data_IF_265009326187
#
_entry.id   IF_265009326187
#
_cell.length_a   1.000
_cell.length_b   1.000
_cell.length_c   1.000
_cell.angle_alpha   90.00
_cell.angle_beta   90.00
_cell.angle_gamma   90.00
#
_symmetry.space_group_name_H-M   'P 1'
#
loop_
_entity.id
_entity.type
_entity.pdbx_description
1 polymer ?
#
# COMPACT_ATOMS: atom_id res chain seq x y z
N UNK A 1 -21.02 -11.11 -71.04
CA UNK A 1 -20.89 -9.90 -69.11
C UNK A 1 -20.95 -10.95 -67.98
N UNK A 2 -20.58 -11.44 -66.90
CA UNK A 2 -20.11 -12.84 -66.35
C UNK A 2 -20.23 -12.57 -64.61
N UNK A 3 -20.29 -13.73 -64.41
CA UNK A 3 -19.49 -14.00 -63.17
C UNK A 3 -18.60 -15.37 -62.87
N UNK A 4 -17.05 -15.07 -62.64
CA UNK A 4 -16.36 -16.22 -62.84
C UNK A 4 -15.82 -16.26 -61.40
N UNK A 5 -15.50 -17.66 -61.30
CA UNK A 5 -14.56 -18.52 -60.51
C UNK A 5 -14.29 -19.17 -59.63
N UNK A 6 -14.05 -20.86 -60.17
CA UNK A 6 -13.01 -21.38 -59.69
C UNK A 6 -12.92 -21.93 -58.12
N UNK A 7 -13.52 -23.42 -58.26
CA UNK A 7 -12.20 -23.90 -58.32
C UNK A 7 -11.39 -23.95 -56.89
N UNK A 8 -11.38 -24.65 -55.58
CA UNK A 8 -10.42 -26.13 -54.84
C UNK A 8 -10.27 -27.06 -53.70
N UNK A 9 -11.77 -27.64 -53.83
CA UNK A 9 -11.51 -28.51 -52.49
C UNK A 9 -12.14 -29.44 -52.89
N UNK A 10 -11.10 -30.76 -53.09
CA UNK A 10 -10.98 -31.90 -53.31
C UNK A 10 -9.78 -32.75 -53.48
N UNK A 11 -8.62 -32.00 -53.02
CA UNK A 11 -7.74 -33.24 -53.26
C UNK A 11 -6.29 -33.08 -52.20
N UNK A 12 -6.77 -32.71 -50.59
CA UNK A 12 -5.67 -32.72 -50.23
C UNK A 12 -5.84 -33.60 -49.14
N UNK A 13 -6.72 -34.59 -49.13
CA UNK A 13 -7.50 -35.55 -47.66
C UNK A 13 -7.02 -37.03 -47.77
N UNK A 14 -5.86 -37.41 -48.74
CA UNK A 14 -6.03 -38.96 -48.92
C UNK A 14 -4.26 -39.31 -49.19
N UNK A 15 -3.60 -38.45 -48.59
CA UNK A 15 -1.95 -38.53 -48.41
C UNK A 15 -1.12 -38.35 -46.99
N UNK A 16 -1.99 -38.45 -45.86
CA UNK A 16 -1.39 -38.69 -44.69
C UNK A 16 -2.33 -39.63 -43.53
N UNK A 17 -2.76 -40.67 -43.87
CA UNK A 17 -2.91 -41.97 -43.51
C UNK A 17 -2.58 -43.12 -44.32
N UNK A 18 -0.59 -43.37 -44.38
CA UNK A 18 -0.41 -44.23 -44.16
C UNK A 18 1.36 -44.27 -43.86
N UNK A 19 1.17 -43.28 -43.05
CA UNK A 19 3.14 -43.42 -42.31
C UNK A 19 2.93 -43.65 -40.51
N UNK A 20 2.08 -44.82 -40.40
CA UNK A 20 1.93 -45.63 -39.02
C UNK A 20 2.50 -47.08 -39.16
N UNK A 21 3.30 -47.54 -39.18
CA UNK A 21 3.74 -48.93 -38.94
C UNK A 21 5.42 -49.22 -39.60
N UNK A 22 6.41 -49.36 -38.25
CA UNK A 22 7.50 -50.21 -38.52
C UNK A 22 8.51 -49.41 -38.67
N UNK A 23 9.71 -49.66 -37.50
CA UNK A 23 10.60 -50.44 -37.09
C UNK A 23 10.95 -49.88 -35.24
N UNK A 24 10.99 -51.23 -34.87
CA UNK A 24 11.60 -51.49 -33.37
C UNK A 24 13.15 -51.86 -33.77
N UNK A 25 14.12 -51.69 -32.57
CA UNK A 25 15.46 -52.49 -32.09
C UNK A 25 16.52 -51.07 -32.61
N UNK A 26 17.31 -50.50 -31.77
CA UNK A 26 17.61 -51.49 -30.59
C UNK A 26 18.97 -50.16 -29.17
N UNK A 27 18.81 -50.83 -28.42
CA UNK A 27 18.91 -49.70 -27.15
C UNK A 27 20.36 -49.45 -26.89
N UNK A 28 20.42 -48.19 -26.39
CA UNK A 28 21.57 -47.65 -25.81
C UNK A 28 21.11 -47.05 -24.75
N UNK A 29 21.86 -46.59 -23.44
CA UNK A 29 20.85 -46.31 -22.36
C UNK A 29 21.20 -44.68 -22.10
N UNK A 30 19.70 -44.39 -22.24
CA UNK A 30 19.52 -42.58 -21.22
C UNK A 30 19.92 -42.40 -20.32
N UNK A 31 21.38 -41.82 -20.02
CA UNK A 31 21.46 -41.33 -18.60
C UNK A 31 20.47 -40.69 -18.51
N UNK A 32 20.28 -40.70 -17.17
CA UNK A 32 19.76 -40.11 -15.77
C UNK A 32 20.58 -38.62 -16.23
N UNK A 33 20.36 -37.49 -16.60
CA UNK A 33 20.86 -36.43 -16.41
C UNK A 33 19.80 -36.27 -15.20
N UNK A 34 20.29 -36.74 -13.93
CA UNK A 34 19.89 -35.91 -12.50
C UNK A 34 20.39 -34.34 -12.91
N UNK A 35 18.88 -33.84 -13.19
CA UNK A 35 19.30 -32.44 -13.15
C UNK A 35 19.58 -31.87 -12.11
N UNK A 36 20.95 -31.36 -11.88
CA UNK A 36 21.52 -31.18 -10.35
C UNK A 36 20.26 -30.10 -10.01
N UNK A 37 19.58 -30.71 -8.93
CA UNK A 37 19.03 -29.80 -7.80
C UNK A 37 20.40 -28.72 -7.67
N UNK A 38 19.93 -27.60 -7.95
CA UNK A 38 21.12 -26.47 -7.67
C UNK A 38 20.61 -26.94 -6.06
N UNK A 39 22.36 -26.87 -5.54
CA UNK A 39 22.02 -26.84 -4.08
C UNK A 39 21.63 -25.82 -3.35
N UNK A 40 20.50 -25.86 -2.99
CA UNK A 40 20.46 -24.43 -2.02
C UNK A 40 21.20 -24.36 -1.23
N UNK A 41 22.02 -22.45 -2.09
CA UNK A 41 22.74 -22.01 -1.77
C UNK A 41 22.76 -21.93 -0.21
N UNK A 42 23.64 -22.34 0.77
CA UNK A 42 22.78 -22.38 2.31
C UNK A 42 23.07 -21.25 2.51
N UNK A 43 22.26 -20.12 2.82
CA UNK A 43 22.20 -18.78 3.50
C UNK A 43 23.11 -18.79 4.65
N UNK A 44 24.39 -18.07 4.49
CA UNK A 44 25.43 -18.28 6.02
C UNK A 44 25.68 -16.76 6.11
N UNK A 45 24.58 -15.98 7.05
CA UNK A 45 24.72 -14.74 7.75
C UNK A 45 26.21 -14.38 8.00
N UNK A 46 27.07 -15.32 8.27
CA UNK A 46 28.59 -14.34 8.67
C UNK A 46 29.05 -14.25 8.06
N UNK A 47 28.65 -14.58 6.06
CA UNK A 47 29.64 -14.26 5.24
C UNK A 47 28.84 -12.60 4.99
N UNK A 48 28.27 -12.16 5.57
CA UNK A 48 27.34 -10.82 5.18
C UNK A 48 28.06 -9.49 6.65
N UNK A 49 28.53 -10.20 7.51
CA UNK A 49 28.95 -9.34 9.03
C UNK A 49 30.13 -7.97 8.74
N UNK A 50 29.45 -7.07 9.11
CA UNK A 50 30.65 -5.93 8.90
C UNK A 50 31.29 -5.55 10.26
N UNK A 51 30.48 -5.61 11.28
CA UNK A 51 30.58 -4.97 12.55
C UNK A 51 30.21 -6.01 13.69
N UNK A 52 30.99 -6.93 14.20
CA UNK A 52 30.80 -8.14 14.87
C UNK A 52 30.52 -7.93 15.80
N UNK A 53 30.21 -6.30 16.74
CA UNK A 53 30.10 -6.06 18.46
C UNK A 53 28.28 -5.89 18.15
N UNK A 54 27.55 -5.78 17.04
CA UNK A 54 26.05 -5.83 17.25
C UNK A 54 25.69 -6.98 17.32
N UNK A 55 25.09 -7.43 17.65
CA UNK A 55 24.25 -8.39 17.97
C UNK A 55 23.59 -9.26 16.52
N UNK A 56 23.51 -10.68 16.14
CA UNK A 56 22.72 -10.84 14.76
C UNK A 56 21.41 -10.29 14.53
N UNK A 57 21.01 -9.75 13.59
CA UNK A 57 19.63 -8.80 13.16
C UNK A 57 20.04 -8.00 13.30
N UNK A 58 20.58 -6.96 14.08
CA UNK A 58 20.93 -5.82 14.04
C UNK A 58 21.32 -4.97 12.95
N UNK A 59 20.86 -4.12 12.34
CA UNK A 59 21.12 -3.63 10.90
C UNK A 59 22.23 -2.95 11.17
N UNK A 60 22.66 -2.36 12.10
CA UNK A 60 24.28 -2.22 12.56
C UNK A 60 25.32 -2.83 11.87
N UNK A 61 25.10 -4.29 12.28
CA UNK A 61 26.15 -5.32 12.36
C UNK A 61 26.24 -5.65 10.53
N UNK A 62 25.69 -4.97 9.98
CA UNK A 62 25.82 -5.21 8.02
C UNK A 62 25.83 -3.84 7.91
N UNK A 63 26.20 -2.74 8.36
CA UNK A 63 26.44 -1.55 7.54
C UNK A 63 25.60 -0.82 7.87
N UNK A 64 24.06 -0.60 8.06
CA UNK A 64 23.17 0.24 8.21
C UNK A 64 22.96 0.64 9.64
N UNK A 65 23.43 2.28 9.30
CA UNK A 65 23.19 3.00 10.89
C UNK A 65 21.84 3.95 10.82
N UNK A 66 21.27 4.27 11.74
CA UNK A 66 20.80 5.75 12.21
C UNK A 66 22.08 6.68 12.21
N UNK A 67 21.15 8.25 11.36
CA UNK A 67 22.23 9.25 10.92
C UNK A 67 22.91 9.12 10.63
N UNK A 68 23.23 8.21 9.70
CA UNK A 68 24.61 8.39 8.43
C UNK A 68 24.03 7.67 7.23
N UNK A 69 24.29 9.14 6.05
CA UNK A 69 23.89 8.47 4.61
C UNK A 69 24.89 6.77 4.38
N UNK A 70 23.85 6.04 4.80
CA UNK A 70 24.70 4.94 4.16
C UNK A 70 23.25 3.97 3.12
N UNK A 71 22.34 4.33 2.48
CA UNK A 71 21.63 4.16 1.16
C UNK A 71 22.39 4.17 -0.10
N UNK A 72 22.86 3.05 -0.63
CA UNK A 72 22.98 2.98 -1.94
C UNK A 72 24.69 2.67 -1.95
N UNK A 73 25.52 2.63 -0.72
CA UNK A 73 26.93 2.26 -0.51
C UNK A 73 26.85 0.54 -0.62
N UNK A 74 27.20 0.18 -1.75
CA UNK A 74 27.50 -1.40 -1.56
C UNK A 74 27.80 -1.79 -0.44
N UNK A 75 27.45 -3.22 -0.32
CA UNK A 75 27.82 -4.11 0.90
C UNK A 75 29.11 -4.95 -0.18
N UNK A 76 29.58 -4.68 1.04
CA UNK A 76 31.32 -5.41 0.27
C UNK A 76 31.21 -6.49 -0.20
N UNK A 77 30.62 -7.58 0.37
CA UNK A 77 30.45 -9.14 -0.03
C UNK A 77 29.34 -9.22 -0.79
N UNK A 78 28.49 -8.30 -1.00
CA UNK A 78 27.22 -9.11 -1.83
C UNK A 78 27.31 -8.17 -3.05
N UNK A 79 27.96 -7.11 -3.24
CA UNK A 79 27.89 -6.30 -4.27
C UNK A 79 26.44 -5.35 -3.98
N UNK A 80 25.44 -5.81 -3.75
CA UNK A 80 24.01 -4.98 -3.28
C UNK A 80 24.38 -3.56 -2.45
N UNK A 81 23.43 -3.09 -2.74
CA UNK A 81 22.98 -1.81 -1.76
C UNK A 81 22.83 -2.64 -0.01
N UNK A 82 23.50 -2.07 0.84
CA UNK A 82 23.29 -2.41 2.09
C UNK A 82 21.82 -2.71 2.60
N UNK A 83 21.05 -2.09 2.16
CA UNK A 83 19.39 -1.89 2.39
C UNK A 83 18.66 -3.80 1.73
N UNK A 84 19.24 -3.57 0.49
CA UNK A 84 18.63 -4.93 -0.19
C UNK A 84 19.78 -6.42 0.66
N UNK A 85 20.97 -5.89 0.96
CA UNK A 85 21.48 -7.50 1.53
C UNK A 85 20.77 -7.35 2.78
N UNK A 86 20.04 -6.76 3.58
CA UNK A 86 19.19 -6.58 4.55
C UNK A 86 18.34 -7.34 4.58
N UNK A 87 17.63 -7.20 3.35
CA UNK A 87 16.43 -7.71 2.91
C UNK A 87 16.75 -9.17 2.48
N UNK A 88 17.71 -9.33 2.09
CA UNK A 88 18.00 -10.68 1.75
C UNK A 88 18.34 -11.60 2.91
N UNK A 89 19.10 -11.17 3.75
CA UNK A 89 19.36 -12.02 5.23
C UNK A 89 18.59 -11.88 6.03
N UNK A 90 17.13 -10.72 5.40
CA UNK A 90 15.79 -11.82 6.63
C UNK A 90 14.99 -12.93 5.33
N UNK A 91 15.29 -12.78 4.20
CA UNK A 91 14.06 -13.73 3.59
C UNK A 91 14.54 -15.11 3.19
N UNK A 92 16.13 -14.75 3.51
CA UNK A 92 16.78 -16.29 2.51
C UNK A 92 16.96 -16.76 3.84
N UNK A 93 17.93 -16.03 5.00
CA UNK A 93 17.83 -16.40 6.19
C UNK A 93 17.04 -16.38 7.76
N UNK A 94 16.11 -15.90 7.20
CA UNK A 94 14.87 -15.97 8.33
C UNK A 94 15.34 -15.44 9.68
N UNK A 95 16.20 -14.27 9.09
CA UNK A 95 16.55 -13.59 10.33
C UNK A 95 15.77 -11.83 10.84
N UNK A 96 15.39 -11.90 11.69
CA UNK A 96 14.31 -10.70 12.06
C UNK A 96 15.51 -9.43 12.62
N UNK A 97 15.49 -8.87 11.34
CA UNK A 97 15.92 -7.47 10.83
C UNK A 97 15.71 -6.38 12.03
N UNK A 98 16.24 -5.86 12.87
CA UNK A 98 16.17 -4.57 13.70
C UNK A 98 16.44 -3.72 13.87
N UNK A 99 15.79 -2.06 13.50
CA UNK A 99 16.10 -0.83 13.44
C UNK A 99 16.60 -0.28 14.56
N UNK A 100 17.48 0.28 15.07
CA UNK A 100 17.38 1.00 16.52
C UNK A 100 16.88 2.06 16.11
N UNK A 101 16.50 3.00 17.17
CA UNK A 101 15.88 4.37 17.35
C UNK A 101 17.19 5.30 16.32
N UNK A 102 16.39 6.05 15.57
CA UNK A 102 17.31 7.26 14.91
C UNK A 102 16.76 7.44 13.54
N UNK A 103 17.21 8.12 12.79
CA UNK A 103 16.63 9.09 11.15
C UNK A 103 17.82 7.77 10.23
N UNK A 104 16.56 7.38 9.61
CA UNK A 104 17.58 6.40 7.99
C UNK A 104 16.99 7.30 7.36
N UNK A 105 18.35 8.25 6.15
CA UNK A 105 17.87 9.04 5.68
C UNK A 105 17.77 8.76 4.36
N UNK A 106 16.94 7.84 3.66
CA UNK A 106 16.74 6.99 2.86
C UNK A 106 15.08 6.35 2.75
N UNK A 107 14.88 6.26 1.21
CA UNK A 107 13.51 5.50 1.43
C UNK A 107 13.52 3.81 1.56
N UNK A 108 12.98 3.24 2.76
CA UNK A 108 12.71 2.25 3.02
C UNK A 108 11.82 1.11 2.08
N UNK A 109 12.73 0.70 0.75
CA UNK A 109 11.73 -0.08 -0.27
C UNK A 109 12.12 -1.79 -0.14
N UNK A 110 10.79 -2.38 -0.34
CA UNK A 110 10.26 -3.69 -0.67
C UNK A 110 9.99 -3.54 -1.94
N UNK A 111 11.00 -4.61 -2.48
CA UNK A 111 10.47 -4.36 -4.06
C UNK A 111 10.36 -6.38 -4.35
N UNK A 112 9.14 -6.90 -4.73
CA UNK A 112 9.37 -8.32 -5.05
C UNK A 112 9.96 -9.14 -3.97
N UNK A 113 9.74 -8.91 -2.49
CA UNK A 113 10.02 -9.63 -1.35
C UNK A 113 8.88 -10.23 -0.99
N UNK A 114 9.64 -11.39 -0.28
CA UNK A 114 8.99 -12.68 0.52
C UNK A 114 8.83 -12.86 1.93
N UNK A 115 8.65 -12.92 2.89
CA UNK A 115 9.16 -13.52 3.97
C UNK A 115 9.82 -12.99 4.96
N UNK A 116 9.83 -11.62 4.66
CA UNK A 116 10.52 -10.41 5.57
C UNK A 116 10.12 -9.96 6.87
N UNK A 117 10.56 -9.90 8.05
CA UNK A 117 10.39 -9.18 9.16
C UNK A 117 11.82 -8.61 9.87
N UNK A 118 11.18 -7.17 9.66
CA UNK A 118 11.76 -6.12 9.95
C UNK A 118 11.06 -5.48 11.92
N UNK A 119 12.01 -5.44 12.57
CA UNK A 119 11.74 -4.34 14.03
C UNK A 119 12.21 -3.33 13.91
N UNK A 120 11.60 -2.57 14.42
CA UNK A 120 11.79 -0.91 14.22
C UNK A 120 11.46 -0.37 15.77
N UNK A 121 12.70 -0.07 16.38
CA UNK A 121 12.42 0.49 17.77
C UNK A 121 12.64 2.01 17.46
N UNK A 122 11.32 3.05 17.24
CA UNK A 122 11.17 3.65 17.15
C UNK A 122 12.06 4.50 15.70
N UNK A 123 12.23 3.44 14.83
CA UNK A 123 13.37 3.84 13.70
C UNK A 123 12.33 5.13 12.97
N UNK A 124 12.87 6.02 12.48
CA UNK A 124 12.19 7.33 11.55
C UNK A 124 12.98 6.62 9.88
N UNK A 125 12.20 6.95 9.23
CA UNK A 125 12.48 6.74 7.42
C UNK A 125 11.81 7.57 6.61
N UNK A 126 12.57 8.00 5.59
CA UNK A 126 11.98 9.11 4.76
C UNK A 126 10.50 8.46 4.19
N UNK A 127 10.61 7.35 3.54
CA UNK A 127 9.16 6.70 2.78
C UNK A 127 9.08 5.12 3.60
N UNK A 128 8.26 4.54 3.31
CA UNK A 128 8.49 3.27 2.84
C UNK A 128 7.46 2.93 1.78
N UNK A 129 7.91 2.26 0.96
CA UNK A 129 7.40 1.63 -0.72
C UNK A 129 7.51 0.01 -0.37
N UNK A 130 6.32 -0.22 -0.78
CA UNK A 130 5.79 -1.74 -0.55
C UNK A 130 5.61 -2.26 -2.01
N UNK A 131 6.34 -2.22 -2.97
CA UNK A 131 5.87 -2.64 -4.46
C UNK A 131 5.87 -3.27 -5.23
N UNK A 132 5.03 -4.12 -5.75
CA UNK A 132 5.83 -5.08 -7.25
C UNK A 132 5.00 -4.87 -8.84
N UNK A 133 6.31 -5.10 -9.61
CA UNK A 133 5.73 -4.69 -10.79
C UNK A 133 5.88 -5.58 -11.88
N UNK A 134 5.97 -6.83 -11.27
CA UNK A 134 5.41 -8.19 -12.26
C UNK A 134 4.59 -9.20 -11.60
N UNK A 135 4.59 -10.59 -11.98
CA UNK A 135 3.59 -11.46 -11.38
C UNK A 135 4.18 -12.03 -9.75
N UNK A 136 4.90 -11.75 -9.69
CA UNK A 136 5.63 -12.37 -8.17
C UNK A 136 5.49 -10.90 -6.98
N UNK A 137 4.00 -11.39 -6.67
CA UNK A 137 3.43 -10.78 -5.37
C UNK A 137 4.23 -11.09 -4.06
N UNK A 138 4.96 -9.07 -3.76
CA UNK A 138 5.23 -8.96 -2.48
C UNK A 138 4.29 -9.59 -1.20
N UNK A 139 4.89 -10.25 -0.41
CA UNK A 139 4.03 -11.40 0.31
C UNK A 139 4.79 -11.71 1.91
N UNK A 140 4.09 -11.93 2.50
CA UNK A 140 3.87 -12.16 4.35
C UNK A 140 5.26 -11.40 5.01
N UNK A 141 4.99 -10.35 4.53
CA UNK A 141 5.61 -8.76 5.56
C UNK A 141 5.64 -8.99 6.76
N UNK A 142 6.00 -8.56 7.48
CA UNK A 142 5.53 -8.15 9.12
C UNK A 142 6.97 -6.80 9.02
N UNK A 143 6.51 -5.88 9.75
CA UNK A 143 6.78 -4.56 10.32
C UNK A 143 6.21 -4.54 11.56
N UNK A 144 7.07 -4.81 12.53
CA UNK A 144 6.99 -4.94 14.12
C UNK A 144 8.04 -3.92 15.07
N UNK A 145 6.87 -3.68 15.80
CA UNK A 145 7.42 -2.02 17.04
C UNK A 145 6.47 -0.84 15.83
N UNK A 146 7.47 0.53 15.99
CA UNK A 146 7.02 1.72 15.58
C UNK A 146 7.97 2.11 14.75
N UNK A 147 7.54 2.16 13.34
CA UNK A 147 7.94 2.23 12.56
C UNK A 147 7.83 4.25 11.70
N UNK A 148 8.04 5.16 11.67
CA UNK A 148 8.04 6.42 11.32
C UNK A 148 8.67 6.83 9.95
N UNK A 149 7.75 7.81 9.43
CA UNK A 149 8.13 7.74 7.93
C UNK A 149 7.99 9.87 8.25
N UNK A 150 8.85 10.33 7.51
CA UNK A 150 8.32 11.82 7.37
C UNK A 150 8.02 12.14 5.81
N UNK A 151 7.81 11.48 5.36
CA UNK A 151 6.98 11.81 3.93
C UNK A 151 5.45 10.78 3.50
N UNK A 152 5.87 9.73 3.26
CA UNK A 152 5.18 8.73 2.68
C UNK A 152 4.84 7.41 2.83
N UNK A 153 3.94 6.55 3.30
CA UNK A 153 3.15 4.92 3.11
C UNK A 153 3.25 5.03 1.45
N UNK A 154 3.57 3.66 1.01
CA UNK A 154 3.05 3.85 -0.71
C UNK A 154 3.01 2.36 -0.66
N UNK A 155 2.10 1.83 -1.04
CA UNK A 155 1.80 0.58 -1.38
C UNK A 155 0.69 -0.14 -2.56
N UNK A 156 1.35 -1.08 -3.74
CA UNK A 156 1.02 -1.43 -4.90
C UNK A 156 1.32 -2.55 -4.87
N UNK A 157 -0.09 -3.09 -5.61
CA UNK A 157 0.12 -5.06 -6.19
C UNK A 157 0.75 -5.82 -4.48
N UNK A 158 0.36 -5.60 -3.65
CA UNK A 158 1.04 -6.14 -2.53
C UNK A 158 0.06 -7.27 -1.59
N UNK A 159 0.43 -8.59 -1.39
CA UNK A 159 -0.81 -9.06 -0.57
C UNK A 159 -0.11 -10.06 0.76
N UNK A 160 -0.47 -9.48 1.98
CA UNK A 160 -0.14 -10.19 2.87
C UNK A 160 1.01 -9.35 4.07
N UNK A 161 0.56 -8.12 4.24
CA UNK A 161 1.53 -7.24 5.06
C UNK A 161 0.85 -7.01 6.27
N UNK A 162 1.47 -7.59 7.71
CA UNK A 162 1.29 -6.78 8.88
C UNK A 162 2.16 -5.78 8.84
N UNK A 163 1.81 -5.08 10.20
CA UNK A 163 2.59 -3.61 10.86
C UNK A 163 1.71 -2.98 12.34
N UNK A 164 2.60 -3.05 13.04
CA UNK A 164 2.32 -2.73 14.06
C UNK A 164 1.66 -1.31 14.20
N UNK A 165 3.08 -0.09 14.16
CA UNK A 165 2.80 1.06 14.38
C UNK A 165 3.38 1.87 13.43
N UNK A 166 2.72 2.48 12.45
CA UNK A 166 3.26 3.33 11.61
C UNK A 166 2.93 5.06 11.68
N UNK A 167 3.43 5.68 12.31
CA UNK A 167 3.61 6.93 12.01
C UNK A 167 4.08 7.92 11.00
N UNK A 168 2.63 8.70 10.55
CA UNK A 168 3.55 9.34 9.40
C UNK A 168 3.27 10.79 9.61
N UNK A 169 4.22 11.60 9.57
CA UNK A 169 4.28 13.24 9.55
C UNK A 169 5.23 14.05 9.15
N UNK A 170 5.44 14.98 9.40
CA UNK A 170 6.26 16.14 8.92
C UNK A 170 7.46 16.53 9.96
N UNK A 171 8.63 16.21 9.81
CA UNK A 171 9.53 16.71 10.32
C UNK A 171 9.98 18.21 10.08
N UNK A 172 9.65 19.21 10.67
CA UNK A 172 10.32 21.09 10.40
C UNK A 172 11.06 20.85 11.19
N UNK A 173 11.27 20.42 12.45
CA UNK A 173 12.22 20.64 13.22
C UNK A 173 13.70 20.40 12.90
N UNK A 174 13.79 19.64 12.45
CA UNK A 174 15.52 18.94 11.79
C UNK A 174 15.43 19.18 10.44
N UNK A 175 14.28 19.43 9.51
CA UNK A 175 14.23 19.65 7.92
C UNK A 175 15.05 18.79 7.49
N UNK A 176 13.94 17.65 7.64
CA UNK A 176 14.49 16.19 6.75
C UNK A 176 14.06 16.37 5.43
N UNK A 177 12.87 17.26 5.16
CA UNK A 177 12.53 17.45 3.83
C UNK A 177 11.87 18.66 4.45
N UNK A 178 11.73 20.01 3.10
CA UNK A 178 11.45 21.56 2.91
C UNK A 178 9.56 21.25 2.86
N UNK A 179 9.54 20.54 2.93
CA UNK A 179 8.01 20.40 2.55
C UNK A 179 7.30 19.15 3.29
N UNK A 180 5.88 19.59 3.43
CA UNK A 180 4.59 19.04 4.27
C UNK A 180 4.90 17.35 3.25
N UNK A 181 4.55 16.20 4.61
CA UNK A 181 4.19 14.58 3.82
C UNK A 181 2.58 14.95 3.28
N UNK A 182 3.36 13.47 2.17
CA UNK A 182 2.17 13.07 1.56
C UNK A 182 1.25 12.09 1.98
N UNK A 183 1.62 11.37 3.04
CA UNK A 183 0.25 10.55 3.89
C UNK A 183 0.57 9.43 3.60
N UNK A 184 -0.50 8.52 3.50
CA UNK A 184 -0.21 6.98 3.03
C UNK A 184 -1.41 6.86 2.16
N UNK A 185 -1.16 5.59 0.58
CA UNK A 185 -1.53 5.37 0.12
C UNK A 185 -1.42 4.11 -0.01
N UNK A 186 -2.71 3.04 -0.13
CA UNK A 186 -2.48 1.93 -0.61
C UNK A 186 -3.44 1.87 -2.18
N UNK A 187 -2.60 1.41 -3.02
CA UNK A 187 -3.15 1.89 -4.41
C UNK A 187 -3.49 0.22 -4.95
N UNK A 188 -3.92 0.04 -6.28
CA UNK A 188 -4.15 -1.05 -7.31
C UNK A 188 -3.88 -2.53 -6.56
N UNK A 189 -4.64 -3.29 -6.64
CA UNK A 189 -4.09 -5.14 -6.46
C UNK A 189 -3.33 -4.62 -5.04
N UNK A 190 -3.52 -4.16 -4.10
CA UNK A 190 -3.07 -3.95 -2.32
C UNK A 190 -4.34 -5.15 -2.06
N UNK A 191 -3.74 -6.28 -1.41
CA UNK A 191 -4.92 -6.97 -0.43
C UNK A 191 -3.82 -7.40 1.01
N UNK A 192 -5.18 -7.73 1.79
CA UNK A 192 -4.59 -8.12 2.99
C UNK A 192 -3.59 -7.57 3.79
N UNK A 193 -3.69 -6.32 3.77
CA UNK A 193 -3.08 -5.01 4.73
C UNK A 193 -3.73 -5.08 6.14
N UNK A 194 -2.95 -5.40 7.52
CA UNK A 194 -3.36 -5.04 8.92
C UNK A 194 -2.33 -4.37 9.60
N UNK A 195 -3.38 -3.47 9.89
CA UNK A 195 -2.46 -2.22 10.53
C UNK A 195 -2.77 -2.34 11.93
N UNK A 196 -2.00 -2.11 13.28
CA UNK A 196 -2.58 -1.84 14.27
C UNK A 196 -3.10 -0.85 14.93
N UNK A 197 -1.70 0.33 14.44
CA UNK A 197 -1.88 1.51 14.61
C UNK A 197 -1.59 2.74 13.67
N UNK A 198 -1.77 3.36 12.98
CA UNK A 198 -1.60 3.94 11.89
C UNK A 198 -2.34 5.82 12.26
N UNK A 199 -0.70 6.73 12.55
CA UNK A 199 -1.11 7.98 12.52
C UNK A 199 -0.47 8.65 11.60
N UNK A 200 -1.34 9.68 11.05
CA UNK A 200 -0.64 10.35 9.74
C UNK A 200 -0.77 12.23 10.10
N UNK A 201 -0.12 12.71 10.21
CA UNK A 201 -0.07 14.24 10.57
C UNK A 201 0.49 14.73 10.01
N UNK A 202 0.19 16.51 9.55
CA UNK A 202 0.83 17.23 8.83
C UNK A 202 0.87 17.01 7.17
N UNK A 203 -0.13 16.66 6.59
CA UNK A 203 -0.40 16.43 5.29
C UNK A 203 -0.02 17.52 4.47
N UNK A 204 0.37 17.54 3.22
CA UNK A 204 0.41 19.16 2.72
C UNK A 204 -0.24 19.22 1.42
N UNK A 205 0.07 20.15 0.66
CA UNK A 205 -0.52 20.47 -0.52
C UNK A 205 -0.10 21.69 -1.52
N UNK A 206 -0.45 22.36 -2.38
CA UNK A 206 -0.16 23.80 -3.15
C UNK A 206 0.84 23.74 -4.18
N UNK A 207 1.26 22.46 -4.43
CA UNK A 207 2.75 22.48 -5.39
C UNK A 207 2.27 21.00 -5.80
N UNK A 208 2.93 20.63 -7.32
CA UNK A 208 3.10 19.52 -8.60
C UNK A 208 3.44 18.41 -7.59
N UNK A 209 4.23 18.51 -6.41
CA UNK A 209 4.52 17.21 -5.21
C UNK A 209 3.37 16.34 -5.36
N UNK A 210 2.72 17.63 -4.65
CA UNK A 210 1.08 17.04 -3.95
C UNK A 210 -0.09 16.63 -4.84
N UNK A 211 0.23 16.14 -6.46
CA UNK A 211 -0.82 16.30 -7.56
C UNK A 211 -1.71 15.38 -7.17
N UNK A 212 -1.38 14.29 -7.01
CA UNK A 212 -1.64 12.93 -6.43
C UNK A 212 -2.30 12.45 -4.84
N UNK A 213 -2.31 13.89 -3.85
CA UNK A 213 -2.66 13.51 -2.70
C UNK A 213 -3.87 14.21 -1.89
N UNK A 214 -4.78 13.46 -2.45
CA UNK A 214 -6.23 13.42 -2.53
C UNK A 214 -6.75 13.56 -0.70
N UNK A 215 -5.96 12.65 -0.12
CA UNK A 215 -6.28 12.38 1.29
C UNK A 215 -5.26 12.03 2.49
N UNK A 216 -5.33 12.01 3.38
CA UNK A 216 -4.48 11.93 4.43
C UNK A 216 -4.16 9.91 4.38
N UNK A 217 -4.83 9.58 4.39
CA UNK A 217 -5.43 8.16 3.84
C UNK A 217 -6.08 7.89 3.15
N UNK A 218 -5.43 7.25 1.56
CA UNK A 218 -5.43 7.03 0.57
C UNK A 218 -6.12 5.40 0.37
N UNK A 219 -7.39 5.15 0.07
CA UNK A 219 -7.46 3.42 -0.53
C UNK A 219 -8.21 3.88 -2.01
N UNK A 220 -7.49 3.95 -2.76
CA UNK A 220 -7.91 3.91 -4.09
C UNK A 220 -6.87 2.73 -5.11
N UNK A 221 -7.86 2.50 -6.40
CA UNK A 221 -7.28 1.87 -7.68
C UNK A 221 -8.27 1.36 -8.50
N UNK A 222 -8.91 2.39 -9.25
CA UNK A 222 -9.93 1.99 -10.61
C UNK A 222 -9.19 0.66 -11.25
N UNK A 223 -10.47 -0.37 -11.09
CA UNK A 223 -10.49 -1.52 -11.89
C UNK A 223 -9.78 -2.65 -10.94
N UNK A 224 -8.67 -2.59 -10.52
CA UNK A 224 -8.38 -3.37 -9.39
C UNK A 224 -7.67 -2.68 -7.71
N UNK A 225 -9.17 -2.24 -7.29
CA UNK A 225 -9.23 -1.90 -6.26
C UNK A 225 -8.67 -2.37 -4.86
N UNK A 226 -8.05 -1.61 -3.60
CA UNK A 226 -7.70 -2.30 -2.67
C UNK A 226 -8.60 -3.45 -2.14
N UNK A 227 -8.20 -4.59 -1.13
CA UNK A 227 -8.98 -5.69 -0.53
C UNK A 227 -8.54 -5.63 0.59
N UNK A 228 -9.44 -6.36 1.97
CA UNK A 228 -8.71 -6.79 3.04
C UNK A 228 -7.78 -5.93 3.86
N UNK A 229 -8.45 -4.59 4.07
CA UNK A 229 -7.65 -3.81 4.50
C UNK A 229 -8.14 -3.95 6.32
N UNK A 230 -7.27 -4.00 6.52
CA UNK A 230 -7.57 -3.67 8.32
C UNK A 230 -6.87 -2.78 9.18
N UNK A 231 -7.55 -2.15 9.53
CA UNK A 231 -7.00 -0.91 10.30
C UNK A 231 -7.35 -1.26 11.87
N UNK A 232 -6.56 -1.27 12.85
CA UNK A 232 -7.19 -0.99 14.50
C UNK A 232 -7.42 0.56 14.66
N UNK A 233 -6.65 1.24 14.76
CA UNK A 233 -7.00 2.91 15.16
C UNK A 233 -5.90 3.21 14.04
N UNK A 234 -6.61 4.35 13.51
CA UNK A 234 -6.00 5.35 12.73
C UNK A 234 -6.41 6.84 13.53
N UNK A 235 -5.34 7.79 13.38
CA UNK A 235 -5.32 9.14 14.18
C UNK A 235 -4.89 10.13 12.91
N UNK A 236 -5.85 10.83 12.29
CA UNK A 236 -5.12 11.47 11.43
C UNK A 236 -5.45 13.20 11.40
N UNK A 237 -4.66 13.91 11.58
CA UNK A 237 -4.58 15.68 12.48
C UNK A 237 -3.63 16.38 11.59
N UNK A 238 -4.60 17.60 10.85
CA UNK A 238 -4.13 18.68 10.56
C UNK A 238 -3.24 18.77 8.96
N UNK A 239 -4.49 18.29 7.89
CA UNK A 239 -4.40 18.00 6.75
C UNK A 239 -5.18 18.78 5.84
N UNK A 240 -4.43 18.96 4.75
CA UNK A 240 -4.65 20.11 3.72
C UNK A 240 -5.63 19.61 3.00
N UNK A 241 -6.40 18.26 3.09
CA UNK A 241 -7.01 17.82 1.77
C UNK A 241 -8.21 16.77 2.59
N UNK A 242 -8.68 16.07 2.37
CA UNK A 242 -9.17 15.00 2.28
C UNK A 242 -8.82 14.24 3.63
N UNK A 243 -9.69 13.77 4.93
CA UNK A 243 -8.82 13.15 6.11
C UNK A 243 -8.61 11.81 5.52
N UNK A 244 -9.76 11.33 4.83
CA UNK A 244 -9.57 9.29 4.64
C UNK A 244 -10.42 9.83 3.21
N UNK A 245 -10.09 8.80 2.26
CA UNK A 245 -10.64 8.18 1.20
C UNK A 245 -10.79 6.76 0.84
N UNK A 246 -11.51 6.60 0.90
CA UNK A 246 -11.45 4.73 0.83
C UNK A 246 -12.86 4.59 -0.42
N UNK A 247 -12.39 3.45 -1.36
CA UNK A 247 -12.82 2.30 -2.35
C UNK A 247 -12.33 1.16 -2.23
N UNK A 248 -12.74 0.98 -2.49
CA UNK A 248 -12.06 -1.40 -2.83
C UNK A 248 -13.47 -1.63 -1.74
N UNK A 249 -13.02 -3.13 -1.45
CA UNK A 249 -13.86 -3.85 -0.50
C UNK A 249 -13.44 -4.76 0.32
N UNK A 250 -14.51 -5.15 1.52
CA UNK A 250 -13.76 -5.51 2.78
C UNK A 250 -13.06 -5.19 3.85
N UNK A 251 -12.79 -3.96 3.71
CA UNK A 251 -12.04 -3.12 4.57
C UNK A 251 -12.68 -3.27 6.51
N UNK A 252 -11.93 -2.77 7.35
CA UNK A 252 -12.41 -3.21 8.75
C UNK A 252 -11.32 -2.30 9.52
N UNK A 253 -12.15 -0.85 10.27
CA UNK A 253 -11.50 -0.08 10.64
C UNK A 253 -12.22 -0.18 11.98
N UNK A 254 -11.14 0.04 13.12
CA UNK A 254 -11.80 -0.09 14.76
C UNK A 254 -11.76 1.09 15.10
N UNK A 255 -11.22 2.17 15.36
CA UNK A 255 -11.37 3.71 15.89
C UNK A 255 -10.81 4.43 14.63
N UNK A 256 -11.03 5.51 13.69
CA UNK A 256 -10.99 6.45 13.55
C UNK A 256 -11.24 7.96 13.90
N UNK A 257 -9.77 8.30 14.23
CA UNK A 257 -10.13 9.84 14.86
C UNK A 257 -9.21 10.99 13.58
N UNK A 258 -10.28 11.95 13.30
CA UNK A 258 -10.11 12.55 11.77
C UNK A 258 -10.33 14.08 12.51
N UNK A 259 -8.93 14.44 12.68
CA UNK A 259 -9.05 16.31 13.53
C UNK A 259 -8.58 17.34 12.30
N UNK A 260 -9.04 19.01 12.17
CA UNK A 260 -8.49 19.63 11.10
C UNK A 260 -8.10 19.49 9.66
N UNK A 261 -8.98 18.88 8.98
CA UNK A 261 -8.85 18.72 7.83
C UNK A 261 -9.15 19.49 6.50
N UNK A 262 -8.85 20.02 5.47
CA UNK A 262 -9.74 20.46 4.28
C UNK A 262 -9.33 22.05 4.61
N UNK A 263 -8.51 22.43 4.67
CA UNK A 263 -7.88 23.93 4.98
C UNK A 263 -6.83 24.26 3.78
N UNK A 264 -5.99 23.18 3.08
CA UNK A 264 -5.22 23.45 2.30
C UNK A 264 -6.19 24.21 0.74
N UNK A 265 -4.80 23.89 -0.64
CA UNK A 265 -4.55 24.31 -1.76
C UNK A 265 -5.96 23.10 -2.46
N UNK A 266 -6.10 23.76 -3.81
CA UNK A 266 -6.66 23.24 -4.82
C UNK A 266 -5.84 22.94 -5.81
N UNK A 267 -5.05 23.72 -5.41
CA UNK A 267 -3.83 24.14 -6.68
C UNK A 267 -2.93 22.47 -6.48
N UNK A 268 -2.81 22.63 -7.97
CA UNK A 268 -2.42 20.86 -8.71
C UNK A 268 -3.08 20.13 -8.21
N UNK A 269 -4.16 19.89 -7.85
CA UNK A 269 -5.04 18.81 -7.41
C UNK A 269 -5.28 18.04 -9.03
N UNK A 270 -4.85 17.00 -9.37
CA UNK A 270 -5.39 16.00 -10.26
C UNK A 270 -6.72 15.92 -9.59
N UNK A 271 -7.40 15.13 -10.81
CA UNK A 271 -8.73 14.33 -11.08
C UNK A 271 -8.62 13.28 -10.27
N UNK A 272 -9.62 12.84 -9.08
CA UNK A 272 -9.36 11.85 -8.44
C UNK A 272 -10.43 10.46 -9.71
N UNK A 273 -9.61 9.31 -9.72
CA UNK A 273 -10.18 8.59 -10.99
C UNK A 273 -12.05 8.01 -10.39
N UNK A 274 -12.42 8.22 -11.31
CA UNK A 274 -14.06 7.86 -11.29
C UNK A 274 -14.90 9.11 -10.74
N UNK A 275 -14.80 10.49 -10.24
CA UNK A 275 -15.29 11.35 -9.90
C UNK A 275 -15.70 11.78 -10.87
N UNK A 276 -17.00 12.81 -10.52
CA UNK A 276 -18.26 13.33 -11.35
C UNK A 276 -17.54 14.89 -11.52
N UNK A 277 -17.43 15.58 -12.52
CA UNK A 277 -17.12 17.27 -12.56
C UNK A 277 -15.92 17.51 -11.50
N UNK A 278 -16.11 18.83 -10.64
CA UNK A 278 -15.62 18.85 -9.70
C UNK A 278 -15.29 18.42 -8.32
N UNK A 279 -16.49 17.60 -7.94
CA UNK A 279 -16.25 16.74 -7.24
C UNK A 279 -15.35 16.03 -6.41
N UNK A 280 -13.71 16.35 -6.65
CA UNK A 280 -12.22 16.02 -6.13
C UNK A 280 -11.94 17.47 -5.64
N UNK A 281 -12.85 18.40 -5.56
CA UNK A 281 -12.32 20.00 -5.31
C UNK A 281 -13.10 20.06 -3.59
N UNK A 282 -13.99 19.34 -3.99
CA UNK A 282 -14.51 19.30 -2.23
C UNK A 282 -13.42 18.58 -0.97
N UNK A 283 -13.04 18.92 0.10
CA UNK A 283 -12.41 18.54 1.11
C UNK A 283 -13.61 18.21 1.92
N UNK A 284 -13.05 16.99 2.57
CA UNK A 284 -14.15 16.13 4.02
C UNK A 284 -13.22 15.52 4.66
N UNK A 285 -13.98 14.98 5.64
CA UNK A 285 -13.00 13.94 7.04
C UNK A 285 -12.78 12.88 6.27
N UNK A 286 -14.07 12.05 5.71
CA UNK A 286 -13.93 11.12 5.46
C UNK A 286 -14.63 11.00 3.83
N UNK A 287 -14.49 10.63 3.05
CA UNK A 287 -14.83 9.83 1.86
C UNK A 287 -14.69 8.63 1.56
N UNK A 288 -16.03 7.88 1.42
CA UNK A 288 -16.77 6.48 0.46
C UNK A 288 -17.13 6.36 -0.43
N UNK A 289 -15.60 6.18 -1.29
CA UNK A 289 -16.30 6.02 -2.93
C UNK A 289 -16.14 4.77 -3.52
N UNK A 290 -17.34 3.97 -4.05
CA UNK A 290 -17.71 2.48 -4.56
C UNK A 290 -17.28 2.08 -3.60
N UNK A 291 -17.25 1.85 -2.10
CA UNK A 291 -16.95 0.86 -1.25
C UNK A 291 -17.80 -0.23 -1.15
N UNK A 292 -17.35 -1.12 -0.93
CA UNK A 292 -18.34 -2.33 -0.84
C UNK A 292 -18.08 -3.37 0.71
N UNK A 293 -18.93 -4.10 1.21
CA UNK A 293 -18.69 -4.66 2.48
C UNK A 293 -17.77 -4.57 3.96
N UNK A 294 -17.83 -3.24 3.80
CA UNK A 294 -16.92 -2.38 4.87
C UNK A 294 -17.39 -2.22 5.89
N UNK A 295 -16.85 -1.95 7.01
CA UNK A 295 -17.02 -1.76 8.37
C UNK A 295 -15.99 -0.64 9.35
N UNK A 296 -16.87 -0.03 10.25
CA UNK A 296 -16.29 1.06 10.97
C UNK A 296 -16.70 1.10 12.18
N UNK A 297 -16.08 0.47 13.01
CA UNK A 297 -17.02 0.34 14.57
C UNK A 297 -16.79 1.93 15.12
N UNK A 298 -15.94 3.18 14.79
CA UNK A 298 -15.78 4.05 15.58
C UNK A 298 -15.31 4.95 14.59
N UNK A 299 -16.23 6.17 13.92
CA UNK A 299 -15.82 7.28 13.45
C UNK A 299 -15.95 8.61 14.20
N UNK A 300 -14.76 9.17 14.73
CA UNK A 300 -15.04 10.76 15.40
C UNK A 300 -14.62 11.37 14.34
N UNK A 301 -15.33 12.23 13.91
CA UNK A 301 -14.51 13.27 13.13
C UNK A 301 -14.69 14.77 13.97
N UNK A 302 -13.80 15.87 13.80
CA UNK A 302 -13.39 16.96 14.45
C UNK A 302 -13.13 17.91 13.68
N UNK A 303 -14.21 18.72 12.80
CA UNK A 303 -13.92 19.87 11.98
C UNK A 303 -13.16 20.75 12.40
N UNK A 304 -12.14 21.60 11.93
CA UNK A 304 -11.75 22.90 12.74
C UNK A 304 -12.64 24.14 12.92
N UNK A 305 -12.08 25.10 13.86
CA UNK A 305 -13.77 26.17 13.69
C UNK A 305 -13.32 26.94 12.84
N UNK A 306 -12.63 27.20 12.18
CA UNK A 306 -12.22 28.29 11.25
C UNK A 306 -13.01 27.73 9.90
N UNK A 307 -13.42 26.57 9.81
CA UNK A 307 -14.56 26.00 8.32
C UNK A 307 -15.86 26.21 8.81
N UNK A 308 -16.03 27.31 8.13
CA UNK A 308 -17.74 27.62 8.36
C UNK A 308 -18.65 26.81 8.27
N UNK A 309 -18.35 25.79 6.90
CA UNK A 309 -19.23 24.68 6.53
C UNK A 309 -18.78 23.91 6.42
N UNK A 310 -18.24 22.82 7.39
CA UNK A 310 -16.94 21.83 6.95
C UNK A 310 -17.86 20.62 6.43
N UNK A 311 -17.78 20.04 5.67
CA UNK A 311 -18.13 18.45 4.88
C UNK A 311 -17.54 17.14 5.97
N UNK A 312 -18.17 16.78 6.59
CA UNK A 312 -17.65 15.71 7.67
C UNK A 312 -17.85 14.51 6.78
N UNK A 313 -18.40 14.15 5.84
CA UNK A 313 -18.89 12.88 4.92
C UNK A 313 -18.80 12.69 3.74
N UNK A 314 -19.01 12.53 2.79
CA UNK A 314 -19.15 12.05 1.53
C UNK A 314 -19.40 10.51 0.96
N UNK A 315 -20.12 10.46 0.50
CA UNK A 315 -20.95 8.71 0.35
C UNK A 315 -20.81 8.94 -1.08
N UNK A 316 -20.71 8.07 -1.89
CA UNK A 316 -21.11 7.99 -3.54
C UNK A 316 -22.13 6.97 -3.68
N UNK A 317 -22.74 6.41 -4.61
CA UNK A 317 -23.25 5.11 -4.95
C UNK A 317 -22.23 3.71 -4.44
N UNK A 318 -23.34 3.02 -4.07
CA UNK A 318 -23.09 1.32 -4.26
C UNK A 318 -24.23 0.58 -4.08
N UNK A 319 -23.69 -1.08 -4.03
CA UNK A 319 -25.33 -1.67 -4.23
C UNK A 319 -25.28 -2.04 -3.11
N UNK A 320 -26.58 -2.36 -2.36
CA UNK A 320 -27.41 -1.88 -1.03
C UNK A 320 -27.37 -3.42 -0.69
N UNK A 321 -26.94 -4.52 -1.53
CA UNK A 321 -26.56 -5.72 -1.00
C UNK A 321 -24.93 -5.92 -0.60
N UNK A 322 -24.22 -4.82 -0.47
CA UNK A 322 -22.88 -4.97 -0.24
C UNK A 322 -22.52 -4.12 0.53
N UNK A 323 -23.35 -4.04 1.95
CA UNK A 323 -23.50 -2.35 2.39
C UNK A 323 -22.18 -1.97 3.12
N UNK A 324 -21.65 -0.77 3.71
CA UNK A 324 -20.95 -0.08 4.25
C UNK A 324 -21.46 0.03 5.67
N UNK A 325 -20.62 -0.27 6.82
CA UNK A 325 -21.64 -0.14 8.19
C UNK A 325 -20.57 0.90 9.05
N UNK A 326 -21.14 1.90 9.60
CA UNK A 326 -20.64 2.48 10.45
C UNK A 326 -20.80 2.73 11.76
N UNK A 327 -21.00 1.87 12.50
CA UNK A 327 -21.23 1.53 13.90
C UNK A 327 -21.66 2.80 14.78
N UNK A 328 -20.87 3.34 14.66
CA UNK A 328 -20.82 5.22 15.73
C UNK A 328 -20.36 6.31 15.10
N UNK A 329 -20.82 7.04 14.42
CA UNK A 329 -20.42 8.33 14.11
C UNK A 329 -20.05 9.21 15.87
N UNK A 330 -19.37 10.29 15.58
CA UNK A 330 -19.33 11.27 16.14
C UNK A 330 -18.67 12.39 15.54
N UNK A 331 -19.36 13.63 15.77
CA UNK A 331 -19.10 14.86 15.19
C UNK A 331 -19.16 15.92 16.23
N UNK A 332 -18.23 17.21 16.21
CA UNK A 332 -18.72 18.26 16.71
C UNK A 332 -19.34 19.19 16.65
N UNK A 333 -19.90 19.03 15.12
CA UNK A 333 -21.30 20.25 14.91
C UNK A 333 -22.40 19.40 13.98
N UNK A 334 -23.39 19.86 14.24
CA UNK A 334 -24.65 19.47 13.40
C UNK A 334 -24.30 19.40 12.14
N UNK A 335 -24.50 18.34 11.44
CA UNK A 335 -24.58 17.75 10.31
C UNK A 335 -25.61 17.90 9.47
N UNK A 336 -26.06 19.15 9.06
CA UNK A 336 -27.13 19.86 8.33
C UNK A 336 -26.62 19.65 6.97
N UNK A 337 -26.00 18.23 6.11
CA UNK A 337 -25.70 18.45 4.29
C UNK A 337 -26.93 17.25 4.21
N UNK A 338 -27.41 17.37 3.19
CA UNK A 338 -28.24 17.04 2.25
C UNK A 338 -27.23 16.22 1.35
N UNK A 339 -25.88 16.10 1.45
CA UNK A 339 -25.12 15.35 0.50
C UNK A 339 -24.50 13.61 2.02
N UNK A 340 -25.50 13.53 2.46
CA UNK A 340 -25.75 11.89 3.15
C UNK A 340 -26.73 11.68 2.57
N UNK A 341 -27.34 12.53 1.43
CA UNK A 341 -28.46 11.55 0.52
C UNK A 341 -27.49 11.69 -1.33
N UNK A 342 -26.58 12.18 -1.49
CA UNK A 342 -25.65 13.00 -2.56
C UNK A 342 -26.47 11.49 -3.56
N UNK A 343 -26.50 10.73 -3.41
CA UNK A 343 -27.27 9.66 -4.17
C UNK A 343 -28.28 8.86 -3.85
N UNK A 344 -30.08 8.90 -3.95
CA UNK A 344 -30.74 7.90 -3.36
C UNK A 344 -30.25 6.42 -3.61
N UNK A 345 -28.97 5.97 -3.62
CA UNK A 345 -27.98 4.63 -3.86
C UNK A 345 -27.22 4.50 -3.40
N UNK A 346 -26.49 5.18 -1.98
CA UNK A 346 -25.85 5.31 -1.14
C UNK A 346 -25.93 3.61 -0.98
N UNK A 347 -24.80 3.13 -0.87
CA UNK A 347 -24.73 1.64 0.53
C UNK A 347 -24.81 1.67 1.81
N UNK A 348 -23.91 2.42 2.36
CA UNK A 348 -24.15 3.11 3.59
C UNK A 348 -25.12 3.25 4.56
N UNK A 349 -24.47 2.49 5.83
CA UNK A 349 -25.54 2.44 7.09
C UNK A 349 -24.71 2.82 8.26
N UNK A 350 -25.62 4.01 9.02
CA UNK A 350 -24.86 4.58 9.95
C UNK A 350 -25.88 4.40 11.17
N UNK A 351 -25.47 3.59 12.04
CA UNK A 351 -26.10 2.86 13.23
C UNK A 351 -26.72 3.78 14.15
N UNK A 352 -25.56 4.50 14.48
CA UNK A 352 -25.66 5.98 15.73
C UNK A 352 -25.20 6.96 15.83
N UNK A 353 -25.58 7.95 16.05
CA UNK A 353 -24.86 9.13 15.35
C UNK A 353 -24.83 10.39 16.73
N UNK A 354 -24.08 10.61 16.98
CA UNK A 354 -23.75 11.64 18.42
C UNK A 354 -23.24 13.32 17.53
N UNK A 355 -24.07 14.43 18.03
CA UNK A 355 -23.24 15.36 17.32
C UNK A 355 -23.62 16.40 18.31
N UNK A 356 -22.91 17.51 18.43
CA UNK A 356 -22.45 18.24 19.53
C UNK A 356 -23.36 19.49 19.00
N UNK A 357 -24.39 19.71 20.41
CA UNK A 357 -25.69 21.03 19.73
C UNK A 357 -25.11 22.23 20.31
#
# INVERSE_FOLDING_TARGET
>A
MPLNRKNNVSLLFALFICLVTKSCLDRSGKQNVVGSEKSLDTFVEKNYVLYSVYEKGDSRRYGVFPDKQADGSPHPFSGKSKIQTLLDISERGKIEIRFTEGYYPFDLTLIKRRNVRLIFENATFKTLYLTNENEEILNQIKLEGTLKLVDRLGAYNINGVEMDSIIVYSDTTNVLLNYRNRGCKFYKKTNNVKIKYLKISDVGSGSKLFENTYAALMIDGMGDNPKNISIQEVVISNVDRNGMYVSGNNHSFGIVNISSFGKGSKEHLNKIQETVGNEYLTFCGIWINRCEDTYFRRVNILADDSLEWPVFMKLDEGPVYKPVVIDYLEMNRIYEDTLIYDKKTTNVLIKRVKDSI
#
